data_IF_122453302183
#
_entry.id   IF_122453302183
#
_cell.length_a   1.000
_cell.length_b   1.000
_cell.length_c   1.000
_cell.angle_alpha   90.00
_cell.angle_beta   90.00
_cell.angle_gamma   90.00
#
_symmetry.space_group_name_H-M   'P 1'
#
loop_
_entity.id
_entity.type
_entity.pdbx_description
1 polymer ?
#
# COMPACT_ATOMS: atom_id res chain seq x y z
N UNK A 1 1.24 15.68 8.91
CA UNK A 1 2.16 15.39 8.06
C UNK A 1 3.21 14.48 9.42
N UNK A 2 3.83 13.26 8.81
CA UNK A 2 4.99 12.61 9.55
C UNK A 2 6.15 13.38 9.49
N UNK A 3 6.60 13.49 9.91
CA UNK A 3 8.29 14.43 9.95
C UNK A 3 9.33 12.28 9.87
N UNK A 4 9.69 12.53 9.17
CA UNK A 4 10.89 11.54 8.85
C UNK A 4 12.42 11.72 9.51
N UNK A 5 12.47 10.66 10.04
CA UNK A 5 14.23 10.97 10.86
C UNK A 5 14.85 11.12 10.09
N UNK A 6 15.65 12.06 9.93
CA UNK A 6 17.52 12.55 8.92
C UNK A 6 18.20 11.21 9.12
N UNK A 7 18.27 10.41 9.89
CA UNK A 7 19.68 9.86 10.19
C UNK A 7 19.10 8.67 10.48
N UNK A 8 20.18 7.43 10.14
CA UNK A 8 20.04 6.10 10.29
C UNK A 8 19.86 5.48 11.89
N UNK A 9 20.38 6.05 12.73
CA UNK A 9 20.48 6.06 14.27
C UNK A 9 18.92 6.62 14.65
N UNK A 10 18.85 7.75 14.52
CA UNK A 10 17.20 8.29 14.74
C UNK A 10 16.07 7.25 13.83
N UNK A 11 16.30 6.74 12.59
CA UNK A 11 15.36 5.60 12.07
C UNK A 11 15.26 4.89 12.99
N UNK A 12 16.25 4.11 13.79
CA UNK A 12 16.40 2.90 14.44
C UNK A 12 15.57 2.92 15.80
N UNK A 13 16.09 4.58 16.37
CA UNK A 13 15.30 5.09 17.44
C UNK A 13 14.04 4.91 17.99
N UNK A 14 13.43 5.66 16.43
CA UNK A 14 12.04 6.00 16.02
C UNK A 14 11.28 4.47 15.75
N UNK A 15 12.06 3.53 15.00
CA UNK A 15 11.20 1.99 14.83
C UNK A 15 11.10 1.24 16.17
N UNK A 16 12.06 1.91 17.35
CA UNK A 16 11.68 0.84 18.36
C UNK A 16 10.72 1.48 19.31
N UNK A 17 10.90 3.14 19.49
CA UNK A 17 9.89 3.73 20.01
C UNK A 17 8.25 3.00 19.50
N UNK A 18 8.25 2.95 18.33
CA UNK A 18 6.68 2.80 17.59
C UNK A 18 6.59 1.40 18.60
N UNK A 19 7.61 0.39 18.13
CA UNK A 19 7.41 -0.75 18.40
C UNK A 19 6.73 -1.03 19.77
N UNK A 20 7.92 -0.44 20.69
CA UNK A 20 7.70 -0.17 22.17
C UNK A 20 6.41 0.31 22.68
N UNK A 21 5.37 1.68 22.17
CA UNK A 21 4.35 1.98 22.25
C UNK A 21 2.97 0.92 22.16
N UNK A 22 3.39 0.68 20.74
CA UNK A 22 2.18 -0.42 20.68
C UNK A 22 2.39 -1.66 21.33
N UNK A 23 3.36 -2.35 21.36
CA UNK A 23 3.29 -3.27 22.61
C UNK A 23 2.71 -2.85 24.39
N UNK A 24 2.97 -1.96 24.39
CA UNK A 24 2.43 -1.31 25.59
C UNK A 24 1.13 -1.47 25.29
N UNK A 25 0.37 -0.46 24.70
CA UNK A 25 -1.12 -0.28 24.50
C UNK A 25 -1.23 -1.99 24.17
N UNK A 26 -1.07 -2.68 23.65
CA UNK A 26 -1.29 -4.37 23.88
C UNK A 26 -1.27 -4.73 25.24
N UNK A 27 -0.40 -4.35 25.63
CA UNK A 27 -0.14 -5.08 27.25
C UNK A 27 -1.15 -4.22 28.19
N UNK A 28 -1.55 -3.01 27.66
CA UNK A 28 -2.28 -2.16 29.13
C UNK A 28 -3.70 -2.55 29.17
N UNK A 29 -4.27 -2.48 27.36
CA UNK A 29 -5.62 -2.51 27.01
C UNK A 29 -5.85 -3.76 26.37
N UNK A 30 -5.19 -4.67 26.11
CA UNK A 30 -5.66 -6.11 25.63
C UNK A 30 -5.47 -5.80 23.47
N UNK A 31 -4.90 -4.94 23.14
CA UNK A 31 -5.45 -4.37 22.25
C UNK A 31 -4.33 -3.22 21.49
N UNK A 32 -4.38 -2.86 20.59
CA UNK A 32 -3.70 -2.01 20.08
C UNK A 32 -4.60 -1.37 18.88
N UNK A 33 -4.66 0.27 19.84
CA UNK A 33 -5.58 1.52 19.23
C UNK A 33 -5.30 1.61 17.91
N UNK A 34 -3.81 2.15 17.72
CA UNK A 34 -2.57 2.72 16.75
C UNK A 34 -3.81 4.09 15.73
N UNK A 35 -4.80 4.68 16.63
CA UNK A 35 -5.31 5.69 15.79
C UNK A 35 -4.29 6.78 15.25
N UNK A 36 -2.80 6.31 15.21
CA UNK A 36 -1.75 7.58 15.03
C UNK A 36 -1.29 6.66 13.75
N UNK A 37 -1.36 5.60 13.00
CA UNK A 37 -0.97 4.85 11.86
C UNK A 37 0.56 4.64 12.39
N UNK A 38 1.01 4.37 13.39
CA UNK A 38 2.11 3.69 13.29
C UNK A 38 2.79 2.71 12.73
N UNK A 39 1.53 1.88 13.05
CA UNK A 39 1.75 0.62 11.99
C UNK A 39 1.95 0.41 11.11
N UNK A 40 1.59 1.79 10.17
CA UNK A 40 1.44 1.91 8.69
C UNK A 40 2.86 2.41 8.18
N UNK A 41 3.43 3.48 9.20
CA UNK A 41 4.71 4.34 9.22
C UNK A 41 5.99 3.84 9.51
N UNK A 42 5.78 2.42 10.12
CA UNK A 42 7.10 1.70 10.40
C UNK A 42 7.53 0.78 9.03
N UNK A 43 6.65 0.60 8.12
CA UNK A 43 6.66 0.31 6.77
C UNK A 43 7.89 0.88 5.80
N UNK A 44 7.29 2.30 5.69
CA UNK A 44 8.31 3.31 5.25
C UNK A 44 9.46 3.60 6.14
N UNK A 45 9.54 3.37 6.95
CA UNK A 45 10.54 3.45 8.27
C UNK A 45 12.20 1.98 7.62
N UNK A 46 11.01 0.92 7.92
CA UNK A 46 12.20 -0.02 7.52
C UNK A 46 12.80 0.16 5.92
N UNK A 47 11.60 0.50 5.19
CA UNK A 47 11.97 0.66 3.75
C UNK A 47 12.83 1.34 3.40
N UNK A 48 13.08 2.86 4.11
CA UNK A 48 14.25 3.28 4.13
C UNK A 48 15.74 2.78 4.60
N UNK A 49 15.41 2.36 6.25
CA UNK A 49 16.72 1.88 6.69
C UNK A 49 17.55 0.78 6.00
N UNK A 50 16.35 0.29 4.60
CA UNK A 50 17.21 -1.12 4.12
C UNK A 50 17.59 -2.13 4.55
N UNK A 51 17.31 -2.33 6.19
CA UNK A 51 17.37 -3.23 6.64
C UNK A 51 16.09 -4.61 6.25
N UNK A 52 16.38 -5.57 5.54
CA UNK A 52 15.20 -6.17 4.67
C UNK A 52 15.22 -7.54 5.71
N UNK A 53 15.99 -8.18 6.63
CA UNK A 53 15.55 -9.02 7.90
C UNK A 53 14.36 -8.54 8.92
N UNK A 54 14.91 -7.20 9.25
CA UNK A 54 13.77 -6.72 9.74
C UNK A 54 12.56 -6.18 9.11
N UNK A 55 12.84 -5.95 8.36
CA UNK A 55 11.48 -5.57 7.44
C UNK A 55 10.86 -6.60 7.44
N UNK A 56 11.69 -7.69 6.74
CA UNK A 56 10.20 -9.17 6.89
C UNK A 56 10.02 -9.82 8.06
N UNK A 57 10.85 -9.67 9.39
CA UNK A 57 10.36 -9.60 10.52
C UNK A 57 9.09 -8.87 11.09
N UNK A 58 9.13 -7.50 10.65
CA UNK A 58 7.90 -6.73 10.73
C UNK A 58 6.61 -7.34 9.83
N UNK A 59 6.30 -7.29 8.80
CA UNK A 59 5.90 -7.85 7.98
C UNK A 59 4.90 -9.06 8.40
N UNK A 60 6.08 -10.49 8.98
CA UNK A 60 5.27 -11.24 9.52
C UNK A 60 4.54 -10.95 10.60
N UNK A 61 4.84 -9.99 11.65
CA UNK A 61 4.19 -9.11 12.99
C UNK A 61 2.89 -8.83 12.55
N UNK A 62 2.86 -8.01 11.65
CA UNK A 62 1.92 -7.05 11.44
C UNK A 62 0.66 -7.89 10.57
N UNK A 63 1.03 -8.98 9.95
CA UNK A 63 0.44 -9.86 9.48
C UNK A 63 -0.46 -11.27 10.68
N UNK A 64 0.39 -11.26 11.37
CA UNK A 64 -0.12 -11.71 12.86
C UNK A 64 -1.29 -11.04 13.78
N UNK A 65 -0.97 -10.04 14.03
CA UNK A 65 -1.46 -8.99 14.84
C UNK A 65 -2.65 -8.26 14.14
N UNK A 66 -3.04 -8.06 12.72
CA UNK A 66 -3.71 -6.82 11.94
C UNK A 66 -4.12 -7.95 10.46
N UNK A 67 -4.72 -9.21 10.75
CA UNK A 67 -5.15 -9.94 9.82
C UNK A 67 -6.52 -9.34 8.91
N UNK A 68 -7.25 -8.72 9.65
CA UNK A 68 -8.51 -8.23 8.95
C UNK A 68 -7.98 -6.64 8.22
N UNK A 69 -6.84 -6.16 8.43
CA UNK A 69 -6.31 -4.85 7.59
C UNK A 69 -5.62 -5.19 6.59
N UNK A 70 -6.28 -3.89 5.37
CA UNK A 70 -6.39 -4.03 4.33
C UNK A 70 -5.38 -2.90 4.26
N UNK A 71 -5.06 -2.03 5.01
CA UNK A 71 -3.47 -1.49 4.63
C UNK A 71 -3.80 -0.11 4.29
N UNK A 72 -2.82 0.54 4.16
CA UNK A 72 -2.47 2.34 3.24
C UNK A 72 -2.13 2.12 2.52
N UNK A 73 -2.49 3.02 0.95
CA UNK A 73 -1.43 2.65 -0.12
C UNK A 73 0.03 3.26 0.44
N UNK A 74 0.72 4.11 0.43
CA UNK A 74 2.32 4.32 1.01
C UNK A 74 2.95 2.90 1.83
N UNK A 75 1.91 2.43 2.55
CA UNK A 75 2.52 0.82 3.16
C UNK A 75 2.69 0.17 2.29
N UNK A 76 1.32 -0.20 0.83
CA UNK A 76 2.05 -1.08 0.66
C UNK A 76 2.59 -0.84 -0.50
N UNK A 77 2.96 0.34 -1.29
CA UNK A 77 4.38 0.48 -1.76
C UNK A 77 5.69 0.42 -1.45
N UNK A 78 5.85 0.46 0.17
CA UNK A 78 6.81 0.62 1.11
C UNK A 78 7.03 -1.31 1.18
N UNK A 79 5.68 -1.96 1.22
CA UNK A 79 5.71 -3.67 1.46
C UNK A 79 6.24 -4.37 -0.04
N UNK A 80 5.49 -4.28 -1.03
CA UNK A 80 5.56 -4.65 -2.53
C UNK A 80 7.43 -4.46 -2.60
N UNK A 81 8.01 -3.19 -2.99
CA UNK A 81 9.33 -2.61 -2.70
C UNK A 81 10.46 -3.49 -2.05
N UNK A 82 9.96 -3.39 -0.72
CA UNK A 82 10.66 -4.66 0.42
C UNK A 82 10.82 -5.76 -0.41
N UNK A 83 9.49 -6.47 -0.74
CA UNK A 83 9.67 -7.81 -1.01
C UNK A 83 10.12 -8.28 -2.32
N UNK A 84 10.24 -7.02 -3.31
CA UNK A 84 10.95 -7.33 -4.19
C UNK A 84 12.34 -7.29 -4.16
N UNK A 85 12.72 -6.27 -3.01
CA UNK A 85 14.48 -6.61 -2.59
C UNK A 85 14.86 -7.83 -2.07
N UNK A 86 13.83 -8.28 -1.55
CA UNK A 86 14.03 -9.97 -0.79
C UNK A 86 13.65 -10.91 -1.82
N UNK A 87 13.68 -10.63 -3.25
CA UNK A 87 13.80 -11.46 -4.27
C UNK A 87 12.63 -12.12 -4.35
N UNK A 88 11.44 -11.96 -3.58
CA UNK A 88 9.95 -12.62 -3.44
C UNK A 88 9.27 -11.88 -4.51
N UNK A 89 9.19 -11.92 -5.84
CA UNK A 89 8.86 -11.16 -6.92
C UNK A 89 7.58 -11.47 -6.84
N UNK A 90 6.93 -12.57 -7.20
CA UNK A 90 5.12 -13.13 -6.99
C UNK A 90 4.46 -12.02 -6.16
N UNK A 91 4.82 -12.25 -4.51
CA UNK A 91 3.95 -11.69 -3.68
C UNK A 91 4.58 -9.94 -3.57
N UNK A 92 5.47 -9.26 -3.96
CA UNK A 92 5.50 -8.29 -3.92
C UNK A 92 5.00 -7.58 -5.73
N UNK A 93 4.75 -8.30 -6.39
CA UNK A 93 3.68 -7.87 -7.75
C UNK A 93 2.14 -8.04 -7.16
N UNK A 94 1.73 -8.98 -6.63
CA UNK A 94 0.80 -9.53 -6.03
C UNK A 94 0.61 -7.58 -4.77
N UNK A 95 1.23 -7.62 -4.12
CA UNK A 95 1.16 -6.35 -3.20
C UNK A 95 1.18 -4.99 -4.10
N UNK A 96 2.01 -5.08 -5.23
CA UNK A 96 1.82 -3.68 -6.13
C UNK A 96 0.54 -3.62 -6.86
N UNK A 97 -0.23 -4.63 -6.96
CA UNK A 97 -1.79 -4.62 -7.58
C UNK A 97 -2.33 -4.20 -6.78
N UNK A 98 -2.21 -4.89 -5.18
CA UNK A 98 -3.06 -3.92 -4.31
C UNK A 98 -3.05 -2.81 -3.56
N UNK A 99 -1.73 -2.11 -4.21
CA UNK A 99 -1.36 -0.71 -4.03
C UNK A 99 -2.33 0.24 -4.92
N UNK A 100 -2.29 -0.82 -6.37
CA UNK A 100 -2.97 0.01 -7.38
C UNK A 100 -4.53 -0.41 -7.13
N UNK A 101 -5.21 -0.69 -6.39
CA UNK A 101 -6.52 -0.89 -6.51
C UNK A 101 -6.59 0.32 -5.20
N UNK A 102 -5.86 0.51 -3.92
CA UNK A 102 -5.79 0.95 -2.89
C UNK A 102 -5.53 2.56 -3.03
N UNK A 103 -5.07 2.83 -4.22
CA UNK A 103 -4.24 4.20 -4.68
C UNK A 103 -4.27 4.23 -6.57
N UNK A 104 -5.34 4.70 -7.48
CA UNK A 104 -5.04 4.37 -9.16
C UNK A 104 -3.83 5.65 -9.28
N UNK A 105 -3.46 6.31 -8.40
CA UNK A 105 -2.36 7.42 -8.87
C UNK A 105 -0.98 7.25 -8.58
N UNK A 106 -0.88 6.48 -7.19
CA UNK A 106 0.80 6.18 -6.45
C UNK A 106 1.35 5.75 -7.76
N UNK A 107 1.19 4.78 -8.43
CA UNK A 107 1.69 4.28 -8.81
C UNK A 107 2.46 5.13 -10.16
N UNK A 108 1.75 5.63 -11.44
CA UNK A 108 1.75 6.66 -12.05
C UNK A 108 2.55 7.82 -11.56
N UNK A 109 2.61 8.05 -10.35
CA UNK A 109 3.16 9.38 -9.83
C UNK A 109 4.61 8.94 -9.34
N UNK A 110 4.97 7.66 -9.01
CA UNK A 110 6.22 6.97 -8.77
C UNK A 110 7.01 6.84 -9.97
N UNK A 111 6.35 6.11 -11.18
CA UNK A 111 6.98 5.86 -12.39
C UNK A 111 7.33 7.10 -12.82
N UNK A 112 6.59 8.16 -12.91
CA UNK A 112 6.60 9.57 -13.43
C UNK A 112 5.57 9.51 -15.10
N UNK A 113 4.47 8.97 -14.53
CA UNK A 113 3.48 9.12 -15.78
C UNK A 113 2.78 10.33 -15.21
N UNK A 114 2.05 11.36 -16.20
CA UNK A 114 1.50 12.41 -16.32
C UNK A 114 -0.10 11.99 -15.80
N UNK A 115 -1.11 12.64 -14.74
CA UNK A 115 -1.40 12.47 -13.81
C UNK A 115 -2.21 13.32 -14.39
N UNK A 116 -3.46 12.56 -15.11
CA UNK A 116 -4.14 13.89 -16.35
C UNK A 116 -5.31 14.18 -15.65
N UNK A 117 -6.21 13.83 -14.54
CA UNK A 117 -7.45 13.84 -13.82
C UNK A 117 -7.74 12.97 -12.79
N UNK A 118 -8.35 13.31 -11.87
CA UNK A 118 -9.38 11.97 -11.07
C UNK A 118 -10.28 11.23 -11.99
N UNK A 119 -10.24 10.41 -11.26
CA UNK A 119 -11.47 9.27 -12.14
C UNK A 119 -13.14 9.54 -11.23
N UNK A 120 -13.74 9.83 -12.23
CA UNK A 120 -15.16 9.72 -11.72
C UNK A 120 -15.79 8.19 -10.88
N UNK A 121 -15.17 8.21 -10.14
CA UNK A 121 -15.23 6.94 -9.64
C UNK A 121 -15.90 7.25 -8.58
N UNK A 122 -16.68 5.99 -7.25
CA UNK A 122 -17.23 5.83 -6.41
C UNK A 122 -15.97 5.96 -5.14
N UNK A 123 -15.45 6.72 -4.39
CA UNK A 123 -14.46 6.31 -3.83
C UNK A 123 -14.73 6.07 -2.04
N UNK A 124 -14.51 5.23 -1.33
CA UNK A 124 -15.10 4.15 0.15
C UNK A 124 -13.96 4.92 1.18
N UNK A 125 -12.63 5.51 1.15
CA UNK A 125 -12.04 6.15 1.76
C UNK A 125 -11.24 7.72 0.98
N UNK A 126 -10.33 7.83 1.93
CA UNK A 126 -9.59 9.59 1.32
C UNK A 126 -8.20 9.11 0.82
N UNK A 127 -7.83 7.98 0.95
CA UNK A 127 -6.94 7.16 0.61
C UNK A 127 -7.01 6.89 -1.19
N UNK A 128 -7.99 7.10 -1.24
CA UNK A 128 -8.36 6.63 -3.20
C UNK A 128 -8.10 7.79 -3.84
N UNK A 129 -7.84 8.79 -2.99
CA UNK A 129 -8.27 10.39 -4.08
C UNK A 129 -7.12 10.50 -4.70
N UNK A 130 -6.72 11.38 -5.40
CA UNK A 130 -5.01 12.07 -6.34
C UNK A 130 -4.32 12.77 -5.46
N UNK A 131 -4.80 13.83 -4.23
CA UNK A 131 -4.26 14.33 -3.52
C UNK A 131 -3.18 13.12 -2.54
N UNK A 132 -3.79 12.31 -2.15
CA UNK A 132 -2.92 11.74 -1.66
C UNK A 132 -1.67 10.76 -1.93
N UNK A 133 -1.22 11.80 -3.04
CA UNK A 133 0.01 10.81 -3.55
C UNK A 133 1.18 12.22 -3.54
N UNK A 134 0.46 13.17 -2.49
CA UNK A 134 1.30 14.39 -1.93
C UNK A 134 1.35 13.81 -0.14
N UNK A 135 0.93 12.72 0.20
CA UNK A 135 1.26 12.33 0.90
C UNK A 135 2.70 11.45 1.59
N UNK A 136 2.63 11.07 0.12
CA UNK A 136 4.31 10.10 -0.32
C UNK A 136 5.73 11.07 0.23
N UNK A 137 6.08 10.10 1.60
CA UNK A 137 7.40 10.65 1.86
C UNK A 137 8.31 11.39 1.09
N UNK A 138 9.17 12.23 1.62
CA UNK A 138 10.27 12.39 0.34
C UNK A 138 11.47 11.35 0.18
N UNK A 139 11.80 10.84 1.13
CA UNK A 139 12.84 9.82 2.14
C UNK A 139 12.52 8.64 1.22
N UNK A 140 10.93 8.37 1.35
CA UNK A 140 10.68 7.04 0.51
C UNK A 140 11.03 7.13 -1.02
N UNK A 141 10.31 7.89 -1.51
CA UNK A 141 10.29 8.20 -2.50
C UNK A 141 12.04 8.65 -3.20
N UNK A 142 12.72 9.09 -2.56
CA UNK A 142 14.42 9.07 -2.92
C UNK A 142 14.95 7.58 -2.83
N UNK A 143 14.34 6.65 -1.90
CA UNK A 143 14.94 5.55 -1.53
C UNK A 143 14.27 4.62 -2.77
N UNK A 144 13.64 4.64 -3.63
CA UNK A 144 13.26 3.92 -4.68
C UNK A 144 14.67 4.21 -5.73
N UNK A 145 14.79 2.66 -6.08
CA UNK A 145 15.87 2.89 -7.28
C UNK A 145 15.68 3.04 -8.74
N UNK A 146 16.25 3.18 -9.30
CA UNK A 146 16.03 3.21 -10.88
C UNK A 146 15.28 1.52 -11.42
N UNK A 147 15.65 0.93 -10.72
CA UNK A 147 15.58 -0.66 -11.35
C UNK A 147 14.19 -0.77 -10.81
N UNK A 148 13.94 -0.48 -9.62
CA UNK A 148 12.20 -0.56 -8.57
C UNK A 148 11.53 0.47 -9.65
N UNK A 149 11.59 1.35 -10.29
CA UNK A 149 10.77 2.39 -11.40
C UNK A 149 10.13 1.64 -12.43
N UNK A 150 11.13 1.20 -13.12
CA UNK A 150 11.19 -0.27 -13.85
C UNK A 150 10.52 -0.90 -13.80
N UNK A 151 11.23 -1.78 -12.78
CA UNK A 151 10.33 -2.68 -12.31
C UNK A 151 8.80 -2.66 -12.15
N UNK A 152 8.12 -1.82 -11.66
CA UNK A 152 7.15 -0.99 -11.26
C UNK A 152 5.92 -0.75 -12.64
N UNK A 153 7.00 -0.01 -13.52
CA UNK A 153 6.49 0.50 -14.88
C UNK A 153 6.01 -0.88 -15.76
N UNK A 154 6.67 -1.78 -15.45
CA UNK A 154 6.80 -3.15 -16.62
C UNK A 154 5.27 -3.55 -15.90
N UNK A 155 5.10 -3.63 -14.35
CA UNK A 155 4.27 -4.64 -13.72
C UNK A 155 2.86 -3.59 -14.10
N UNK A 156 3.11 -2.27 -13.67
CA UNK A 156 1.98 -1.43 -14.41
C UNK A 156 1.30 -1.40 -15.88
N UNK A 157 2.01 -1.82 -16.72
CA UNK A 157 1.93 -1.66 -18.11
C UNK A 157 1.37 -2.92 -18.45
N UNK A 158 1.68 -4.15 -17.56
CA UNK A 158 1.51 -5.61 -18.18
C UNK A 158 -0.25 -5.19 -18.50
N UNK A 159 -0.37 -6.51 -19.24
CA UNK A 159 -1.99 -6.74 -19.39
C UNK A 159 -3.04 -7.30 -17.92
N UNK A 160 -2.15 -7.93 -17.69
CA UNK A 160 -2.95 -8.41 -16.38
C UNK A 160 -3.67 -7.35 -15.88
N UNK A 161 -2.52 -6.31 -15.15
CA UNK A 161 -2.94 -4.75 -14.54
C UNK A 161 -3.80 -4.10 -14.96
N UNK A 162 -3.33 -3.95 -16.61
CA UNK A 162 -4.43 -3.15 -17.03
C UNK A 162 -5.66 -3.23 -16.91
N UNK A 163 -6.00 -4.88 -17.33
CA UNK A 163 -7.21 -5.36 -17.12
C UNK A 163 -8.06 -5.24 -15.87
N UNK A 164 -7.26 -5.89 -15.14
CA UNK A 164 -7.61 -5.40 -13.63
C UNK A 164 -7.91 -4.15 -12.98
N UNK A 165 -7.42 -3.30 -13.27
CA UNK A 165 -7.38 -1.58 -13.01
C UNK A 165 -8.86 -0.58 -14.16
N UNK A 166 -8.77 -1.64 -15.05
CA UNK A 166 -9.87 -1.33 -15.99
C UNK A 166 -11.34 -1.52 -15.94
N UNK A 167 -10.90 -2.80 -14.98
CA UNK A 167 -12.62 -3.29 -14.96
C UNK A 167 -12.94 -2.56 -12.96
N UNK A 168 -11.77 -2.72 -12.63
CA UNK A 168 -11.85 -1.76 -10.89
C UNK A 168 -12.78 -0.54 -11.22
N UNK A 169 -11.99 0.42 -12.22
CA UNK A 169 -12.20 1.89 -12.72
C UNK A 169 -14.26 1.72 -13.29
N UNK A 170 -14.22 0.85 -14.09
CA UNK A 170 -15.90 0.17 -14.47
C UNK A 170 -16.48 0.49 -13.35
N UNK A 171 -16.29 -1.05 -12.65
CA UNK A 171 -16.81 -1.57 -11.29
C UNK A 171 -17.13 0.00 -10.77
N UNK A 172 -16.07 0.55 -9.75
CA UNK A 172 -16.53 2.15 -9.03
C UNK A 172 -17.03 2.90 -9.81
N UNK A 173 -17.02 3.22 -11.10
CA UNK A 173 -18.13 4.08 -11.79
C UNK A 173 -18.96 3.82 -11.73
N UNK A 174 -19.75 2.42 -12.17
CA UNK A 174 -20.84 2.35 -11.57
C UNK A 174 -21.93 2.28 -10.36
N UNK A 175 -21.12 2.12 -9.16
CA UNK A 175 -21.12 2.26 -7.77
C UNK A 175 -21.66 3.60 -7.52
N UNK A 176 -21.09 4.76 -8.57
CA UNK A 176 -22.12 5.84 -8.35
C UNK A 176 -23.00 6.19 -8.76
N UNK A 177 -23.84 5.40 -9.06
CA UNK A 177 -25.55 5.21 -9.82
C UNK A 177 -25.97 4.21 -9.33
N UNK A 178 -25.74 2.74 -8.84
CA UNK A 178 -26.11 2.02 -8.03
C UNK A 178 -27.11 1.92 -6.97
N UNK A 179 -28.20 2.35 -6.37
CA UNK A 179 -28.91 2.21 -4.97
C UNK A 179 -29.17 1.17 -4.67
N UNK A 180 -29.58 0.16 -5.14
CA UNK A 180 -29.82 -0.97 -5.03
C UNK A 180 -29.08 -2.09 -4.05
N UNK A 181 -28.95 -2.34 -2.53
CA UNK A 181 -28.23 -2.75 -2.19
C UNK A 181 -27.62 -4.04 -2.66
N UNK A 182 -28.29 -5.44 -3.18
CA UNK A 182 -27.71 -6.37 -3.44
C UNK A 182 -27.21 -6.31 -5.04
N UNK A 183 -27.41 -5.38 -6.02
CA UNK A 183 -26.66 -5.07 -7.03
C UNK A 183 -25.39 -4.81 -6.64
N UNK A 184 -25.40 -3.60 -6.23
CA UNK A 184 -23.58 -2.97 -4.83
C UNK A 184 -23.06 -3.98 -4.64
N UNK A 185 -23.95 -5.19 -3.79
CA UNK A 185 -23.26 -5.94 -3.12
C UNK A 185 -22.59 -7.48 -4.46
N UNK A 186 -22.83 -7.06 -5.45
CA UNK A 186 -22.64 -8.25 -6.55
C UNK A 186 -21.15 -7.53 -7.31
N UNK A 187 -21.18 -6.04 -7.29
CA UNK A 187 -19.86 -5.66 -7.84
C UNK A 187 -19.20 -5.00 -6.84
N UNK A 188 -18.82 -4.85 -5.46
CA UNK A 188 -17.95 -5.08 -4.37
C UNK A 188 -17.51 -6.49 -4.35
N UNK A 189 -18.51 -7.55 -4.78
CA UNK A 189 -17.72 -8.75 -4.35
C UNK A 189 -16.99 -9.12 -5.67
N UNK A 190 -16.94 -8.30 -6.87
CA UNK A 190 -16.24 -8.72 -7.86
C UNK A 190 -15.14 -7.94 -7.87
N UNK A 191 -15.03 -6.54 -7.45
CA UNK A 191 -14.12 -5.87 -7.16
C UNK A 191 -12.86 -6.78 -6.21
N UNK A 192 -13.40 -7.34 -4.96
CA UNK A 192 -12.61 -7.47 -4.05
C UNK A 192 -11.61 -9.43 -4.54
N UNK A 193 -12.31 -9.82 -5.85
CA UNK A 193 -11.98 -10.75 -6.37
C UNK A 193 -10.81 -10.57 -7.45
N UNK A 194 -10.77 -9.45 -7.83
CA UNK A 194 -10.24 -8.90 -9.39
C UNK A 194 -8.82 -9.50 -8.65
N UNK A 195 -7.92 -9.70 -8.11
CA UNK A 195 -6.66 -10.03 -7.65
C UNK A 195 -6.35 -11.34 -7.49
N UNK A 196 -7.56 -12.05 -7.50
CA UNK A 196 -7.58 -13.66 -7.61
C UNK A 196 -6.67 -14.29 -8.46
N UNK A 197 -6.82 -13.55 -9.72
CA UNK A 197 -6.43 -13.89 -11.21
C UNK A 197 -4.59 -14.10 -10.82
N UNK A 198 -4.27 -13.05 -9.79
CA UNK A 198 -2.65 -13.15 -10.10
C UNK A 198 -1.98 -14.18 -9.02
N UNK A 199 -2.51 -14.52 -7.99
CA UNK A 199 -2.50 -15.99 -7.18
C UNK A 199 -1.83 -16.78 -7.87
N UNK A 200 -1.98 -17.20 -8.63
CA UNK A 200 -2.01 -18.53 -9.59
C UNK A 200 -0.78 -18.30 -10.91
N UNK A 201 -0.07 -17.34 -10.34
CA UNK A 201 0.83 -17.48 -11.93
C UNK A 201 2.37 -17.35 -11.06
#
# INVERSE_FOLDING_TARGET
>A
MFIFPETEKKLKSRISSYKSSMKKEKKEIGFINDGSGKRYILFSLYFVLNDLDKFEEYVGWYNEEFPDDVGEPIQKLCWSLGLYRANKTVEARFMLAELMLSNLYLIPHVIGENLEKEYKIWHSTNFHYLDYVDDLPKEVKESISKTEIEWMRECYNSLEFRRIRKRYIEIYHELLAVREIEERSVLLKEAYSLLSTLQRS
#
